data_IF_299711208733
#
_entry.id   IF_299711208733
#
_cell.length_a   1.000
_cell.length_b   1.000
_cell.length_c   1.000
_cell.angle_alpha   90.00
_cell.angle_beta   90.00
_cell.angle_gamma   90.00
#
_symmetry.space_group_name_H-M   'P 1'
#
loop_
_entity.id
_entity.type
_entity.pdbx_description
1 polymer ?
#
# COMPACT_ATOMS: atom_id res chain seq x y z
N UNK A 1 44.01 24.26 -36.94
CA UNK A 1 44.32 23.14 -36.49
C UNK A 1 44.32 23.12 -34.89
N UNK A 2 43.48 22.30 -34.10
CA UNK A 2 43.26 21.22 -33.47
C UNK A 2 44.67 20.92 -32.78
N UNK A 3 44.36 20.83 -31.69
CA UNK A 3 43.69 20.07 -30.34
C UNK A 3 44.30 20.57 -28.88
N UNK A 4 43.09 20.68 -27.84
CA UNK A 4 43.60 21.17 -26.52
C UNK A 4 44.19 19.71 -26.43
N UNK A 5 44.80 20.21 -25.04
CA UNK A 5 45.48 19.39 -24.14
C UNK A 5 44.89 17.71 -23.41
N UNK A 6 44.78 17.00 -23.03
CA UNK A 6 44.49 16.34 -22.19
C UNK A 6 45.52 16.21 -20.79
N UNK A 7 44.27 16.39 -19.59
CA UNK A 7 45.36 17.18 -18.14
C UNK A 7 44.10 17.19 -17.19
N UNK A 8 44.17 15.91 -16.66
CA UNK A 8 43.81 16.01 -14.87
C UNK A 8 41.86 16.06 -14.23
N UNK A 9 42.34 14.86 -14.15
CA UNK A 9 41.46 14.38 -12.96
C UNK A 9 41.50 15.44 -11.66
N UNK A 10 40.51 15.65 -10.91
CA UNK A 10 40.65 15.63 -9.88
C UNK A 10 39.12 16.44 -9.18
N UNK A 11 38.58 15.65 -8.05
CA UNK A 11 37.71 16.30 -7.14
C UNK A 11 36.71 16.98 -7.40
N UNK A 12 35.33 16.66 -6.82
CA UNK A 12 34.66 17.83 -6.29
C UNK A 12 33.19 17.23 -5.86
N UNK A 13 33.36 16.63 -4.56
CA UNK A 13 32.29 16.73 -3.46
C UNK A 13 30.57 16.21 -4.04
N UNK A 14 30.21 15.37 -3.47
CA UNK A 14 29.60 15.05 -1.95
C UNK A 14 28.49 16.00 -1.94
N UNK A 15 27.40 15.33 -2.21
CA UNK A 15 25.83 15.42 -1.59
C UNK A 15 25.50 14.51 -1.89
N UNK A 16 25.38 14.15 0.00
CA UNK A 16 24.64 12.98 0.73
C UNK A 16 22.95 13.88 0.46
N UNK A 17 22.51 12.54 -0.07
CA UNK A 17 21.01 12.98 1.00
C UNK A 17 20.25 11.30 1.62
N UNK A 18 20.67 10.96 2.56
CA UNK A 18 19.80 10.08 2.89
C UNK A 18 19.88 8.59 2.62
N UNK A 19 20.89 7.38 3.90
CA UNK A 19 20.50 7.49 5.14
C UNK A 19 18.81 6.75 4.56
N UNK A 20 18.73 5.56 4.12
CA UNK A 20 17.24 4.53 4.63
C UNK A 20 17.14 4.09 5.71
N UNK A 21 16.37 5.23 6.37
CA UNK A 21 15.63 5.32 7.49
C UNK A 21 15.13 4.11 7.57
N UNK A 22 15.10 2.63 8.08
CA UNK A 22 14.17 2.25 8.90
C UNK A 22 13.89 2.64 10.18
N UNK A 23 12.50 3.30 9.14
CA UNK A 23 11.61 4.05 10.06
C UNK A 23 10.49 2.45 10.57
N UNK A 24 11.59 2.00 11.49
CA UNK A 24 10.83 1.30 12.66
C UNK A 24 9.57 2.59 13.07
N UNK A 25 9.43 3.46 12.80
CA UNK A 25 7.90 3.74 13.49
C UNK A 25 6.97 3.17 13.28
N UNK A 26 6.53 2.46 14.33
CA UNK A 26 5.31 1.43 14.29
C UNK A 26 4.71 2.62 14.38
N UNK A 27 4.02 3.36 13.45
CA UNK A 27 2.55 3.27 13.35
C UNK A 27 1.45 2.37 13.81
N UNK A 28 0.68 2.91 14.54
CA UNK A 28 -0.10 1.36 15.10
C UNK A 28 -0.97 0.81 14.39
N UNK A 29 -0.05 -0.09 13.55
CA UNK A 29 -1.71 -0.83 13.16
C UNK A 29 -2.46 -0.89 13.56
N UNK A 30 -3.47 -0.34 13.31
CA UNK A 30 -4.81 0.00 13.71
C UNK A 30 -5.41 -1.80 13.04
N UNK A 31 -5.45 -2.71 13.76
CA UNK A 31 -5.44 -4.12 13.30
C UNK A 31 -6.89 -4.40 12.95
N UNK A 32 -7.15 -4.55 11.49
CA UNK A 32 -8.11 -4.89 10.76
C UNK A 32 -9.64 -4.96 11.71
N UNK A 33 -9.58 -6.11 12.15
CA UNK A 33 -10.52 -6.47 13.48
C UNK A 33 -10.86 -5.21 14.22
N UNK A 34 -10.28 -4.41 14.62
CA UNK A 34 -10.22 -3.24 15.67
C UNK A 34 -10.63 -1.78 15.37
N UNK A 35 -10.57 -1.51 14.32
CA UNK A 35 -11.26 -0.28 13.39
C UNK A 35 -12.88 -0.14 13.28
N UNK A 36 -13.91 0.81 13.70
CA UNK A 36 -14.96 0.60 13.42
C UNK A 36 -15.05 1.60 11.98
N UNK A 37 -15.16 0.81 11.05
CA UNK A 37 -15.58 0.80 9.46
C UNK A 37 -17.04 1.05 9.23
N UNK A 38 -17.10 1.75 8.18
CA UNK A 38 -19.00 1.86 7.80
C UNK A 38 -18.99 0.40 7.88
N UNK A 39 -19.83 0.27 7.85
CA UNK A 39 -21.21 -1.21 7.20
C UNK A 39 -20.22 -1.71 6.15
N UNK A 40 -18.96 -2.65 6.02
CA UNK A 40 -18.54 -2.95 5.01
C UNK A 40 -19.47 -4.42 4.46
N UNK A 41 -19.47 -4.68 3.50
CA UNK A 41 -20.19 -6.05 2.76
C UNK A 41 -19.71 -7.02 3.57
N UNK A 42 -20.45 -8.61 3.93
CA UNK A 42 -19.39 -9.48 4.47
C UNK A 42 -18.84 -10.36 3.67
N UNK A 43 -17.91 -11.37 3.46
CA UNK A 43 -17.86 -12.46 2.49
C UNK A 43 -18.61 -13.94 3.25
N UNK A 44 -19.42 -13.76 3.86
CA UNK A 44 -20.49 -14.78 4.34
C UNK A 44 -21.73 -14.40 3.98
N UNK A 45 -22.32 -13.09 3.47
CA UNK A 45 -23.29 -12.85 3.07
C UNK A 45 -23.53 -12.76 1.29
N UNK A 46 -21.98 -12.09 1.13
CA UNK A 46 -21.73 -11.30 -0.25
C UNK A 46 -20.56 -11.91 -0.79
N UNK A 47 -19.56 -12.98 -0.95
CA UNK A 47 -18.32 -13.15 -1.53
C UNK A 47 -17.60 -12.21 -2.73
N UNK A 48 -19.07 -11.53 -3.23
CA UNK A 48 -18.87 -11.30 -4.53
C UNK A 48 -17.67 -9.57 -4.32
N UNK A 49 -16.89 -9.74 -3.31
CA UNK A 49 -16.27 -8.12 -3.01
C UNK A 49 -15.33 -7.92 -2.81
N UNK A 50 -14.19 -6.93 -3.10
CA UNK A 50 -13.19 -6.74 -2.65
C UNK A 50 -12.96 -5.16 -1.33
N UNK A 51 -12.40 -5.05 -1.38
CA UNK A 51 -12.57 -3.67 -0.29
C UNK A 51 -10.31 -3.03 -0.39
N UNK A 52 -10.21 -2.19 -1.05
CA UNK A 52 -9.14 -1.61 -0.86
C UNK A 52 -8.83 -0.27 0.01
N UNK A 53 -7.95 -0.20 1.34
CA UNK A 53 -8.08 0.67 2.03
C UNK A 53 -6.60 1.69 1.60
N UNK A 54 -6.82 2.72 1.62
CA UNK A 54 -5.74 3.86 1.32
C UNK A 54 -5.48 5.04 2.72
N UNK A 55 -4.29 5.33 2.44
CA UNK A 55 -3.58 6.28 3.78
C UNK A 55 -4.44 7.52 3.66
N UNK A 56 -5.28 8.09 2.78
CA UNK A 56 -5.72 9.17 3.23
C UNK A 56 -6.52 9.05 1.53
N UNK A 57 -7.58 10.40 1.85
CA UNK A 57 -8.84 10.65 1.10
C UNK A 57 -8.71 10.97 -0.69
N UNK A 58 -7.30 10.78 -0.89
CA UNK A 58 -6.87 10.94 -2.32
C UNK A 58 -6.99 9.62 -3.05
N UNK A 59 -6.78 8.34 -1.75
CA UNK A 59 -6.73 7.08 -2.25
C UNK A 59 -5.41 6.76 -3.31
N UNK A 60 -4.37 7.67 -2.97
CA UNK A 60 -3.24 7.35 -3.71
C UNK A 60 -2.33 6.00 -3.76
N UNK A 61 -2.12 5.70 -2.21
CA UNK A 61 -1.71 4.98 -1.67
C UNK A 61 -2.19 3.76 -1.32
N UNK A 62 -2.29 2.42 -1.90
CA UNK A 62 -2.92 0.95 -0.69
C UNK A 62 -1.91 0.79 0.49
N UNK A 63 -3.00 1.07 1.15
CA UNK A 63 -1.77 0.23 2.63
C UNK A 63 -2.87 -1.12 3.19
N UNK A 64 -3.89 -1.51 2.84
CA UNK A 64 -4.88 -2.62 3.15
C UNK A 64 -5.75 -3.23 2.01
N UNK A 65 -5.64 -4.23 2.44
CA UNK A 65 -6.87 -4.90 1.54
C UNK A 65 -7.76 -5.96 2.35
N UNK A 66 -8.86 -6.05 1.61
CA UNK A 66 -9.57 -7.31 2.11
C UNK A 66 -10.85 -7.78 1.05
N UNK A 67 -10.76 -9.06 1.11
CA UNK A 67 -11.09 -9.97 0.34
C UNK A 67 -11.55 -11.58 0.38
N UNK A 68 -12.89 -11.72 -0.18
CA UNK A 68 -13.08 -12.97 0.26
C UNK A 68 -12.69 -14.32 -0.45
N UNK A 69 -12.42 -15.49 -0.01
CA UNK A 69 -12.44 -16.66 -0.48
C UNK A 69 -14.10 -17.25 -0.89
N UNK A 70 -13.61 -18.30 -2.21
CA UNK A 70 -15.11 -18.88 -2.27
C UNK A 70 -15.88 -19.37 -1.46
N UNK A 71 -15.04 -19.92 0.33
CA UNK A 71 -15.73 -20.56 0.85
C UNK A 71 -16.13 -19.60 2.02
N UNK A 72 -16.59 -18.09 1.07
CA UNK A 72 -16.80 -16.87 2.43
C UNK A 72 -15.99 -17.00 3.44
N UNK A 73 -14.78 -17.15 3.67
CA UNK A 73 -14.09 -16.78 4.01
C UNK A 73 -13.24 -15.33 4.19
N UNK A 74 -13.40 -14.26 4.84
CA UNK A 74 -12.10 -13.10 4.62
C UNK A 74 -10.59 -13.47 4.81
N UNK A 75 -10.38 -12.88 3.61
CA UNK A 75 -8.72 -12.49 3.49
C UNK A 75 -8.16 -11.35 4.05
N UNK A 76 -7.70 -10.79 4.85
CA UNK A 76 -7.39 -9.44 5.23
C UNK A 76 -5.67 -9.37 5.73
N UNK A 77 -5.16 -8.10 4.61
CA UNK A 77 -3.69 -7.94 4.35
C UNK A 77 -3.83 -6.48 4.85
N UNK A 78 -2.60 -6.07 5.48
CA UNK A 78 -2.73 -4.63 5.89
C UNK A 78 -2.92 -4.01 7.00
N UNK A 79 -3.37 -2.77 6.62
CA UNK A 79 -4.54 -1.66 7.03
C UNK A 79 -5.48 -1.21 7.44
N UNK A 80 -6.68 -0.90 8.11
CA UNK A 80 -7.76 -0.62 7.91
C UNK A 80 -7.91 0.75 7.91
N UNK A 81 -8.61 1.28 6.89
CA UNK A 81 -8.69 3.37 7.66
C UNK A 81 -10.14 2.97 6.98
N UNK A 82 -10.50 4.79 7.17
CA UNK A 82 -11.74 5.35 6.93
C UNK A 82 -11.83 5.95 5.20
N UNK A 83 -10.70 5.43 4.45
CA UNK A 83 -10.48 5.77 3.54
C UNK A 83 -10.57 4.43 1.96
N UNK A 84 -11.59 3.93 1.75
CA UNK A 84 -11.59 2.92 1.02
C UNK A 84 -12.02 2.69 -0.50
N UNK A 85 -12.08 2.07 -1.06
CA UNK A 85 -12.74 1.31 -2.63
C UNK A 85 -13.59 -0.08 -2.11
N UNK A 86 -15.13 0.32 -2.76
CA UNK A 86 -15.29 -1.37 -2.40
C UNK A 86 -15.34 -2.11 -3.89
N UNK A 87 -15.03 -2.57 -4.56
CA UNK A 87 -14.78 -3.80 -6.05
C UNK A 87 -15.88 -4.30 -5.60
N UNK A 88 -16.72 -4.68 -6.78
CA UNK A 88 -17.75 -5.97 -6.81
C UNK A 88 -17.26 -6.47 -8.04
N UNK A 89 -16.43 -8.16 -7.74
CA UNK A 89 -16.14 -8.55 -9.10
C UNK A 89 -16.75 -10.17 -8.92
N UNK A 90 -17.44 -10.69 -9.65
CA UNK A 90 -17.86 -12.06 -10.01
C UNK A 90 -16.31 -12.90 -9.56
N UNK A 91 -16.55 -13.41 -8.34
CA UNK A 91 -15.29 -14.66 -7.68
C UNK A 91 -15.78 -15.99 -8.81
N UNK A 92 -14.53 -16.03 -9.78
CA UNK A 92 -14.45 -17.03 -10.45
C UNK A 92 -13.95 -18.14 -9.55
N UNK A 93 -14.76 -19.14 -8.64
CA UNK A 93 -14.68 -20.33 -8.15
C UNK A 93 -14.86 -21.43 -8.86
N UNK A 94 -14.05 -22.18 -8.68
CA UNK A 94 -13.48 -23.52 -9.11
C UNK A 94 -14.78 -24.75 -8.88
#
# INVERSE_FOLDING_TARGET
>A
MRHLPPGLLCMGALLLTACGADSTGGSPATNLATTEQAILPDCATDPHHSVNFYSDHTRTTEVGWRGCTCDGEEINLGQATSWYTVSYTPLSCP
#
